data_IF_812699451366
#
_entry.id   IF_812699451366
#
_cell.length_a   1.000
_cell.length_b   1.000
_cell.length_c   1.000
_cell.angle_alpha   90.00
_cell.angle_beta   90.00
_cell.angle_gamma   90.00
#
_symmetry.space_group_name_H-M   'P 1'
#
loop_
_entity.id
_entity.type
_entity.pdbx_description
1 polymer ?
#
# COMPACT_ATOMS: atom_id res chain seq x y z
N UNK A 1 -12.91 -66.92 -10.51
CA UNK A 1 -12.05 -65.48 -11.03
C UNK A 1 -11.68 -64.86 -9.61
N UNK A 2 -10.45 -65.04 -9.17
CA UNK A 2 -9.78 -64.48 -8.15
C UNK A 2 -9.55 -62.83 -8.42
N UNK A 3 -9.99 -61.90 -8.01
CA UNK A 3 -9.58 -60.88 -7.79
C UNK A 3 -8.89 -60.57 -6.71
N UNK A 4 -7.62 -59.95 -7.67
CA UNK A 4 -6.62 -59.56 -6.99
C UNK A 4 -6.66 -58.37 -6.25
N UNK A 5 -6.43 -58.29 -4.61
CA UNK A 5 -7.12 -56.83 -4.16
C UNK A 5 -5.56 -55.61 -3.61
N UNK A 6 -4.51 -56.01 -4.78
CA UNK A 6 -3.27 -55.52 -4.32
C UNK A 6 -3.17 -54.44 -5.29
N UNK A 7 -4.12 -54.46 -6.42
CA UNK A 7 -4.25 -53.26 -7.33
C UNK A 7 -5.03 -51.83 -7.65
N UNK A 8 -5.50 -51.79 -6.50
CA UNK A 8 -6.39 -50.26 -5.92
C UNK A 8 -5.86 -49.71 -4.69
N UNK A 9 -4.44 -49.85 -4.20
CA UNK A 9 -3.87 -48.68 -3.05
C UNK A 9 -3.52 -47.71 -4.10
N UNK A 10 -2.76 -47.79 -5.12
CA UNK A 10 -1.96 -46.75 -5.75
C UNK A 10 -3.27 -45.42 -6.45
N UNK A 11 -4.27 -45.96 -6.48
CA UNK A 11 -5.47 -44.56 -7.17
C UNK A 11 -5.68 -43.55 -6.08
N UNK A 12 -5.61 -44.43 -4.80
CA UNK A 12 -6.15 -43.02 -3.84
C UNK A 12 -5.07 -42.33 -3.26
N UNK A 13 -3.69 -42.76 -3.19
CA UNK A 13 -2.84 -41.77 -2.99
C UNK A 13 -2.42 -40.32 -3.81
N UNK A 14 -2.98 -40.44 -5.50
CA UNK A 14 -3.12 -39.31 -6.06
C UNK A 14 -4.00 -38.03 -6.01
N UNK A 15 -5.01 -38.35 -5.68
CA UNK A 15 -5.66 -37.56 -5.20
C UNK A 15 -6.14 -36.08 -4.30
N UNK A 16 -5.26 -36.49 -3.60
CA UNK A 16 -4.80 -35.61 -2.73
C UNK A 16 -3.58 -33.95 -2.63
N UNK A 17 -3.42 -34.04 -4.06
CA UNK A 17 -2.01 -32.85 -4.03
C UNK A 17 -2.71 -31.48 -4.71
N UNK A 18 -4.14 -31.53 -4.65
CA UNK A 18 -4.62 -30.62 -5.92
C UNK A 18 -5.65 -29.31 -4.81
N UNK A 19 -4.94 -28.86 -3.70
CA UNK A 19 -5.14 -27.43 -3.30
C UNK A 19 -4.04 -26.72 -3.28
N UNK A 20 -4.25 -26.28 -4.70
CA UNK A 20 -3.20 -24.78 -4.60
C UNK A 20 -4.43 -24.01 -4.44
N UNK A 21 -4.06 -23.89 -2.90
CA UNK A 21 -4.87 -22.27 -2.40
C UNK A 21 -4.14 -20.93 -3.35
N UNK A 22 -5.17 -20.44 -4.40
CA UNK A 22 -4.64 -19.24 -4.69
C UNK A 22 -4.76 -18.07 -3.38
N UNK A 23 -4.07 -17.98 -3.31
CA UNK A 23 -4.00 -16.88 -1.88
C UNK A 23 -4.68 -15.44 -2.94
N UNK A 24 -5.97 -15.11 -2.40
CA UNK A 24 -6.27 -14.07 -2.49
C UNK A 24 -5.44 -12.96 -1.87
N UNK A 25 -5.44 -11.83 -2.84
CA UNK A 25 -5.15 -10.51 -1.97
C UNK A 25 -5.68 -10.15 -1.09
N UNK A 26 -5.16 -9.94 -0.09
CA UNK A 26 -5.66 -9.47 1.40
C UNK A 26 -6.92 -8.39 0.91
N UNK A 27 -8.15 -8.06 0.87
CA UNK A 27 -9.01 -7.32 1.05
C UNK A 27 -9.18 -6.42 2.46
N UNK A 28 -8.49 -5.66 2.50
CA UNK A 28 -8.64 -4.24 3.80
C UNK A 28 -10.09 -3.79 3.59
N UNK A 29 -10.94 -3.84 4.93
CA UNK A 29 -12.13 -3.59 5.25
C UNK A 29 -11.96 -2.17 5.86
N UNK A 30 -12.78 -0.95 5.70
CA UNK A 30 -13.34 -0.25 5.72
C UNK A 30 -13.58 -0.03 7.42
N UNK A 31 -12.77 0.87 8.17
CA UNK A 31 -13.55 0.81 9.63
C UNK A 31 -12.76 0.13 10.72
N UNK A 32 -11.79 -0.55 9.90
CA UNK A 32 -11.22 -1.45 10.64
C UNK A 32 -9.27 -0.70 10.55
N UNK A 33 -8.29 -1.25 11.66
CA UNK A 33 -7.30 -0.76 11.46
C UNK A 33 -6.65 -1.21 10.08
N UNK A 34 -5.93 -0.58 9.97
CA UNK A 34 -5.38 -1.08 8.40
C UNK A 34 -3.92 -2.24 8.97
N UNK A 35 -3.34 -3.12 8.29
CA UNK A 35 -1.79 -3.55 8.84
C UNK A 35 -0.95 -2.29 9.33
N UNK A 36 -0.07 -3.22 10.46
CA UNK A 36 1.04 -1.80 11.01
C UNK A 36 2.20 -2.39 10.04
N UNK A 37 3.09 -1.83 10.13
CA UNK A 37 4.54 -1.55 9.13
C UNK A 37 5.57 -0.77 10.02
N UNK A 38 6.64 -1.33 9.53
CA UNK A 38 8.27 -0.14 10.13
C UNK A 38 8.58 -0.74 8.50
N UNK A 39 8.90 0.26 7.81
CA UNK A 39 9.40 0.93 6.33
C UNK A 39 10.95 2.23 7.12
N UNK A 40 11.80 1.69 6.15
CA UNK A 40 12.84 2.76 5.76
C UNK A 40 12.32 4.13 5.10
N UNK A 41 12.68 5.30 5.23
CA UNK A 41 12.66 6.36 4.60
C UNK A 41 13.56 6.34 3.59
N UNK A 42 13.93 7.15 2.65
CA UNK A 42 14.81 7.94 1.89
C UNK A 42 16.72 8.11 2.84
N UNK A 43 16.05 8.38 3.67
CA UNK A 43 17.36 9.01 5.04
C UNK A 43 18.00 8.30 5.76
N UNK A 44 17.19 6.66 5.67
CA UNK A 44 17.49 5.62 6.40
C UNK A 44 16.83 5.18 7.88
N UNK A 45 16.04 6.20 7.93
CA UNK A 45 15.39 6.48 9.19
C UNK A 45 14.10 5.21 8.97
N UNK A 46 13.90 4.88 10.01
CA UNK A 46 12.73 3.48 9.95
C UNK A 46 11.47 4.00 11.05
N UNK A 47 10.08 4.14 10.03
CA UNK A 47 9.13 4.81 10.56
C UNK A 47 8.36 3.90 10.71
N UNK A 48 7.67 3.98 11.92
CA UNK A 48 6.70 2.86 12.83
C UNK A 48 5.15 3.56 12.26
N UNK A 49 4.46 2.53 11.42
CA UNK A 49 2.87 3.39 11.67
C UNK A 49 2.38 1.56 12.45
N UNK A 50 0.77 2.40 13.23
CA UNK A 50 0.80 3.75 12.95
C UNK A 50 1.68 4.45 14.67
N UNK A 51 2.15 3.92 15.08
CA UNK A 51 3.07 4.17 16.34
C UNK A 51 3.54 5.89 16.65
N UNK A 52 3.94 6.11 15.40
CA UNK A 52 4.81 7.58 14.68
C UNK A 52 3.66 8.46 14.56
N UNK A 53 2.20 8.11 14.05
CA UNK A 53 1.30 8.51 13.29
C UNK A 53 0.20 8.74 14.17
N UNK A 54 0.51 8.64 15.21
CA UNK A 54 -0.85 8.94 16.16
C UNK A 54 -1.74 10.04 16.44
N UNK A 55 -3.01 10.32 16.30
CA UNK A 55 -4.01 11.20 16.32
C UNK A 55 -3.86 12.17 14.73
N UNK A 56 -3.69 11.40 13.80
CA UNK A 56 -3.39 12.29 12.28
C UNK A 56 -3.82 11.61 11.75
N UNK A 57 -4.32 12.62 10.42
CA UNK A 57 -4.91 11.62 9.53
C UNK A 57 -3.73 11.16 8.20
N UNK A 58 -3.82 9.89 8.09
CA UNK A 58 -2.38 9.46 7.40
C UNK A 58 -2.91 9.06 6.14
N UNK A 59 -2.11 9.38 4.94
CA UNK A 59 -3.05 8.73 3.34
C UNK A 59 -1.15 7.67 2.95
N UNK A 60 -1.47 6.67 2.63
CA UNK A 60 -0.26 5.53 2.39
C UNK A 60 -0.82 5.48 0.94
N UNK A 61 0.21 5.73 0.00
CA UNK A 61 0.07 5.69 -0.87
C UNK A 61 1.14 5.11 -1.72
N UNK A 62 0.80 3.84 -2.53
CA UNK A 62 1.80 3.25 -3.37
C UNK A 62 2.06 3.51 -4.74
N UNK A 63 3.29 3.74 -4.76
CA UNK A 63 3.74 4.17 -6.28
C UNK A 63 5.18 3.78 -6.91
N UNK A 64 5.52 4.06 -8.14
CA UNK A 64 6.42 3.40 -8.86
C UNK A 64 6.76 4.45 -9.79
N UNK A 65 8.10 4.59 -10.25
CA UNK A 65 9.03 5.47 -11.20
C UNK A 65 8.32 5.15 -12.68
N UNK A 66 7.85 3.73 -12.80
CA UNK A 66 7.20 3.58 -14.25
C UNK A 66 5.35 3.55 -13.99
N UNK A 67 5.23 3.85 -13.48
CA UNK A 67 3.73 4.05 -13.09
C UNK A 67 2.95 5.47 -13.68
N UNK A 68 2.50 5.27 -14.79
CA UNK A 68 2.71 6.62 -15.80
C UNK A 68 1.89 7.41 -15.10
N UNK A 69 0.74 7.63 -14.22
CA UNK A 69 -0.19 8.27 -13.57
C UNK A 69 0.28 9.16 -11.90
N UNK A 70 1.31 8.40 -11.81
CA UNK A 70 1.89 8.33 -10.35
C UNK A 70 2.72 10.12 -10.11
N UNK A 71 3.61 10.43 -10.92
CA UNK A 71 4.05 11.56 -11.01
C UNK A 71 3.28 12.82 -11.20
N UNK A 72 2.52 12.72 -11.57
CA UNK A 72 1.16 14.12 -12.40
C UNK A 72 0.57 14.00 -10.76
N UNK A 73 0.66 12.80 -10.68
CA UNK A 73 -0.92 13.14 -9.11
C UNK A 73 0.25 13.87 -8.15
N UNK A 74 1.60 13.12 -7.91
CA UNK A 74 2.31 13.15 -6.67
C UNK A 74 2.46 14.61 -6.57
N UNK A 75 2.32 15.25 -7.62
CA UNK A 75 3.09 17.16 -7.57
C UNK A 75 1.23 17.40 -7.48
N UNK A 76 0.37 17.41 -8.00
CA UNK A 76 -1.26 17.77 -8.07
C UNK A 76 -1.43 17.44 -6.48
N UNK A 77 -1.13 16.41 -5.21
CA UNK A 77 -1.27 16.75 -4.01
C UNK A 77 -0.62 17.72 -3.37
N UNK A 78 0.66 17.83 -3.70
CA UNK A 78 1.38 18.57 -3.06
C UNK A 78 0.84 20.13 -2.58
N UNK A 79 0.60 20.67 -3.15
CA UNK A 79 0.23 21.71 -2.50
C UNK A 79 -0.74 21.72 -1.10
N UNK A 80 -1.65 20.83 -1.42
CA UNK A 80 -2.82 20.28 -0.60
C UNK A 80 -1.79 19.59 0.58
N UNK A 81 -1.26 18.76 0.35
CA UNK A 81 0.32 18.47 1.65
C UNK A 81 0.59 19.50 2.42
N UNK A 82 0.94 20.57 1.37
CA UNK A 82 2.09 22.01 2.16
C UNK A 82 0.92 22.52 3.21
N UNK A 83 -0.71 22.82 2.89
CA UNK A 83 -1.89 23.66 3.15
C UNK A 83 -1.88 22.94 4.66
N UNK A 84 -2.38 21.59 4.84
CA UNK A 84 -2.62 20.60 5.77
C UNK A 84 -1.94 19.73 6.38
N UNK A 85 -0.42 20.03 5.93
CA UNK A 85 0.54 19.42 7.14
C UNK A 85 0.17 19.53 8.49
N UNK A 86 0.35 20.92 9.17
CA UNK A 86 -0.03 21.20 10.25
C UNK A 86 -1.43 21.25 10.68
N UNK A 87 -2.36 20.87 10.26
CA UNK A 87 -3.47 20.86 10.85
C UNK A 87 -3.43 18.99 11.34
N UNK A 88 -2.94 18.30 10.60
CA UNK A 88 -2.34 17.12 10.98
C UNK A 88 -2.07 16.05 9.89
N UNK A 89 -2.61 16.81 8.78
CA UNK A 89 -1.97 15.56 7.00
C UNK A 89 -0.77 14.98 7.38
N UNK A 90 -0.77 13.82 7.14
CA UNK A 90 0.64 12.70 6.71
C UNK A 90 0.13 12.00 5.64
N UNK A 91 1.28 12.13 4.51
CA UNK A 91 1.66 11.27 3.38
C UNK A 91 2.47 10.18 3.63
N UNK A 92 2.75 8.94 3.26
CA UNK A 92 3.07 8.14 3.23
C UNK A 92 3.57 7.48 2.05
N UNK A 93 4.51 8.06 0.86
CA UNK A 93 4.44 8.06 -0.34
C UNK A 93 5.41 6.05 -0.61
N UNK A 94 4.60 5.38 -0.08
CA UNK A 94 5.11 4.24 -0.02
C UNK A 94 5.44 3.94 -1.43
N UNK A 95 6.86 3.23 -2.17
CA UNK A 95 7.62 3.26 -3.21
C UNK A 95 7.90 1.34 -3.48
N UNK A 96 6.99 0.90 -4.53
CA UNK A 96 7.50 -0.59 -4.53
C UNK A 96 8.21 -1.13 -5.38
N UNK A 97 8.71 -1.68 -5.10
CA UNK A 97 9.93 -2.74 -5.50
C UNK A 97 10.91 -1.96 -6.15
N UNK A 98 11.39 -0.87 -5.83
CA UNK A 98 12.48 -0.25 -6.36
C UNK A 98 13.41 -0.07 -5.35
N UNK A 99 14.60 0.32 -5.75
CA UNK A 99 15.76 0.75 -4.93
C UNK A 99 16.03 2.15 -4.24
N UNK A 100 16.22 2.87 -3.05
CA UNK A 100 16.47 3.81 -2.46
C UNK A 100 16.71 5.10 -3.93
N UNK A 101 17.99 5.31 -4.16
CA UNK A 101 18.69 5.23 -5.68
C UNK A 101 17.82 5.84 -6.29
N UNK A 102 16.79 5.15 -6.90
CA UNK A 102 15.82 4.72 -7.84
C UNK A 102 14.94 6.18 -7.12
N UNK A 103 13.99 6.12 -6.35
CA UNK A 103 12.91 6.81 -5.68
C UNK A 103 13.61 7.81 -5.51
N UNK A 104 14.71 8.23 -4.94
CA UNK A 104 14.92 9.68 -4.81
C UNK A 104 15.60 10.23 -5.94
N UNK A 105 16.21 9.99 -6.77
CA UNK A 105 16.15 10.64 -7.94
C UNK A 105 14.42 11.14 -8.61
N UNK A 106 13.78 9.80 -8.78
CA UNK A 106 12.24 10.08 -9.46
C UNK A 106 11.99 11.84 -8.17
N UNK A 107 11.79 11.05 -6.90
CA UNK A 107 10.84 12.27 -6.13
C UNK A 107 11.45 13.45 -5.82
N UNK A 108 13.23 13.51 -5.91
CA UNK A 108 13.54 15.04 -6.36
C UNK A 108 12.97 15.64 -7.70
N UNK A 109 12.43 15.13 -8.81
CA UNK A 109 12.46 15.87 -10.13
C UNK A 109 10.60 15.93 -10.14
N UNK A 110 10.27 15.62 -8.54
CA UNK A 110 8.84 16.38 -8.46
C UNK A 110 8.63 17.56 -7.24
N UNK A 111 9.63 17.47 -6.55
CA UNK A 111 9.75 18.47 -5.73
C UNK A 111 8.75 18.39 -4.58
N UNK A 112 8.40 17.36 -4.23
CA UNK A 112 7.63 16.83 -3.42
C UNK A 112 8.39 16.54 -1.79
N UNK A 113 7.44 16.99 -0.56
CA UNK A 113 7.83 17.25 0.65
C UNK A 113 7.92 16.53 1.72
N UNK A 114 6.56 15.17 1.12
CA UNK A 114 5.76 14.35 2.08
C UNK A 114 7.07 12.74 2.05
N UNK A 115 6.77 12.44 3.37
CA UNK A 115 7.20 11.44 3.84
C UNK A 115 7.42 10.25 2.27
N UNK A 116 8.88 9.40 2.32
CA UNK A 116 8.71 8.56 1.05
C UNK A 116 9.50 7.22 1.46
N UNK A 117 8.37 6.67 1.53
CA UNK A 117 8.73 5.02 2.32
C UNK A 117 9.21 3.90 1.43
N UNK A 118 10.27 3.25 1.35
CA UNK A 118 10.45 2.00 0.36
C UNK A 118 10.40 0.51 1.02
N UNK A 119 9.41 0.10 -0.22
CA UNK A 119 8.77 -1.18 0.00
C UNK A 119 9.85 -2.37 -0.76
N UNK A 120 11.20 -2.18 -1.24
CA UNK A 120 11.72 -2.55 -1.82
C UNK A 120 11.73 -4.04 -2.61
N UNK A 121 10.93 -4.79 -1.41
CA UNK A 121 10.52 -6.09 -1.82
C UNK A 121 8.85 -6.81 -2.47
N UNK A 122 7.95 -5.37 -1.84
CA UNK A 122 6.65 -5.63 -2.21
C UNK A 122 5.66 -6.28 -0.72
N UNK A 123 6.25 -6.61 -0.14
CA UNK A 123 5.72 -7.13 1.04
C UNK A 123 4.47 -6.02 1.68
N UNK A 124 4.62 -4.86 1.74
CA UNK A 124 3.93 -3.96 2.44
C UNK A 124 2.84 -4.11 1.27
N UNK A 125 3.02 -3.97 0.08
CA UNK A 125 2.42 -3.46 -1.27
C UNK A 125 0.82 -5.09 -1.33
N UNK A 126 1.95 -6.00 -1.22
CA UNK A 126 1.13 -7.24 -0.95
C UNK A 126 -0.01 -7.64 0.35
N UNK A 127 0.52 -6.93 1.37
CA UNK A 127 -0.41 -7.13 2.84
C UNK A 127 -1.62 -6.63 2.72
N UNK A 128 -1.19 -5.28 2.00
CA UNK A 128 -2.48 -4.07 2.01
C UNK A 128 -3.34 -4.60 0.33
N UNK A 129 -2.66 -5.38 0.06
CA UNK A 129 -3.90 -6.01 -1.23
C UNK A 129 -3.50 -4.63 -2.59
N UNK A 130 -2.56 -4.44 -3.11
CA UNK A 130 -2.50 -3.34 -3.74
C UNK A 130 -2.60 -4.24 -4.91
N UNK A 131 -3.20 -4.02 -6.25
CA UNK A 131 -3.01 -4.68 -7.45
C UNK A 131 -3.10 -3.86 -8.38
N UNK A 132 -2.26 -2.80 -8.35
CA UNK A 132 -2.49 -1.30 -9.48
C UNK A 132 -1.74 -0.48 -8.80
N UNK A 133 -1.11 0.51 -9.27
CA UNK A 133 -0.50 1.73 -9.00
C UNK A 133 -1.13 2.72 -9.94
N UNK A 134 -1.30 4.22 -9.31
CA UNK A 134 -1.61 4.20 -7.96
C UNK A 134 -2.62 3.95 -7.09
N UNK A 135 -2.01 3.46 -5.84
CA UNK A 135 -3.32 2.78 -4.72
C UNK A 135 -3.08 4.19 -3.49
N UNK A 136 -4.21 4.43 -3.10
CA UNK A 136 -4.35 5.25 -1.88
C UNK A 136 -5.22 4.85 -1.00
N UNK A 137 -4.11 4.50 0.50
CA UNK A 137 -5.36 4.47 1.48
C UNK A 137 -5.78 5.39 2.45
N UNK A 138 -6.77 5.92 2.94
CA UNK A 138 -7.36 7.12 3.41
C UNK A 138 -7.21 6.54 5.05
N UNK A 139 -6.71 6.99 6.02
CA UNK A 139 -6.81 6.32 7.73
C UNK A 139 -6.71 8.11 8.20
N UNK A 140 -7.91 7.38 8.88
CA UNK A 140 -8.31 8.58 10.03
C UNK A 140 -7.50 8.96 11.38
N UNK A 141 -7.88 9.76 12.07
CA UNK A 141 -7.18 10.47 13.57
C UNK A 141 -7.19 9.24 14.42
N UNK A 142 -7.95 8.16 14.38
CA UNK A 142 -8.26 7.06 15.09
C UNK A 142 -7.38 5.74 14.91
N UNK A 143 -6.90 5.95 13.57
CA UNK A 143 -6.13 4.91 12.95
C UNK A 143 -6.92 4.16 12.31
N UNK A 144 -7.97 4.26 11.63
CA UNK A 144 -9.19 3.18 10.55
C UNK A 144 -9.56 3.97 9.57
N UNK A 145 -9.13 2.61 8.33
CA UNK A 145 -9.35 2.95 7.09
C UNK A 145 -10.42 3.63 6.80
N UNK A 146 -10.50 4.84 6.20
CA UNK A 146 -11.63 5.38 5.91
C UNK A 146 -12.43 5.07 4.77
N UNK A 147 -11.43 4.80 3.39
CA UNK A 147 -12.12 4.88 2.10
C UNK A 147 -10.55 4.06 1.80
N UNK A 148 -10.39 3.57 0.59
CA UNK A 148 -9.31 3.79 -0.75
C UNK A 148 -9.89 3.90 -2.11
N UNK A 149 -8.91 4.72 -2.95
CA UNK A 149 -8.68 4.93 -4.23
C UNK A 149 -7.56 4.03 -4.94
N UNK A 150 -7.94 2.96 -6.16
CA UNK A 150 -7.42 2.21 -6.78
C UNK A 150 -7.44 3.29 -8.01
N UNK A 151 -6.22 3.47 -8.78
CA UNK A 151 -5.60 4.38 -9.72
C UNK A 151 -5.57 5.71 -9.59
N UNK A 152 -5.84 6.82 -10.34
CA UNK A 152 -5.29 7.63 -10.79
C UNK A 152 -6.49 8.41 -9.93
N UNK A 153 -6.81 9.57 -9.30
CA UNK A 153 -8.06 10.19 -8.63
C UNK A 153 -7.60 12.07 -9.45
N UNK A 154 -9.06 12.43 -9.16
CA UNK A 154 -8.18 14.23 -9.76
C UNK A 154 -8.61 14.62 -7.93
N UNK A 155 -7.21 15.55 -8.01
CA UNK A 155 -6.74 16.13 -6.89
C UNK A 155 -7.57 16.58 -5.85
N UNK A 156 -8.85 17.12 -6.77
CA UNK A 156 -10.17 17.91 -5.72
C UNK A 156 -11.16 16.57 -5.04
N UNK A 157 -10.57 15.10 -5.64
CA UNK A 157 -11.44 14.18 -4.77
C UNK A 157 -10.54 14.23 -3.36
N UNK A 158 -9.02 14.12 -3.42
CA UNK A 158 -7.93 13.84 -2.62
C UNK A 158 -8.20 14.99 -1.65
N UNK A 159 -8.38 16.57 -1.97
CA UNK A 159 -8.53 17.24 -1.20
C UNK A 159 -9.62 17.05 -0.36
N UNK A 160 -10.70 16.90 -1.33
CA UNK A 160 -11.91 16.24 -0.18
C UNK A 160 -12.01 15.66 1.07
N UNK A 161 -11.50 14.33 0.65
CA UNK A 161 -11.58 13.11 1.52
C UNK A 161 -10.19 13.65 2.90
N UNK A 162 -9.26 14.49 2.41
CA UNK A 162 -8.24 14.27 3.60
C UNK A 162 -9.03 15.84 4.43
N UNK A 163 -9.59 16.78 3.49
CA UNK A 163 -10.33 17.86 4.65
C UNK A 163 -11.51 17.08 5.80
N UNK A 164 -11.94 15.98 5.12
CA UNK A 164 -13.15 15.47 5.80
C UNK A 164 -12.69 14.76 7.04
N UNK A 165 -11.66 14.20 7.24
CA UNK A 165 -11.03 13.41 7.90
C UNK A 165 -9.95 14.46 8.80
N UNK A 166 -9.84 15.41 9.01
CA UNK A 166 -9.20 16.20 9.65
C UNK A 166 -9.78 17.09 10.68
#
# INVERSE_FOLDING_TARGET
IRMNPRLFVPLLLAALLMVACGEEAPKLENHQPPPAFALRDLDGKILNFPEDFQSQVVVVRFWADWCPFCASEMRDIEPIYQELRDRGLRILAVNVRQNRDTAARFTAKLGISYRVLLDEDGALARQYGVTGLPTSYFIDRSGRLQTRILGEAPPQLFDRIVRELL
#
